data_IF_872445016499
#
_entry.id   IF_872445016499
#
_cell.length_a   1.000
_cell.length_b   1.000
_cell.length_c   1.000
_cell.angle_alpha   90.00
_cell.angle_beta   90.00
_cell.angle_gamma   90.00
#
_symmetry.space_group_name_H-M   'P 1'
#
loop_
_entity.id
_entity.type
_entity.pdbx_description
1 polymer ?
#
# COMPACT_ATOMS: atom_id res chain seq x y z
N UNK A 1 -38.37 37.39 -25.06
CA UNK A 1 -37.36 36.49 -25.49
C UNK A 1 -37.09 35.55 -24.09
N UNK A 2 -37.80 33.91 -24.63
CA UNK A 2 -37.69 33.07 -23.42
C UNK A 2 -36.61 32.56 -22.96
N UNK A 3 -35.95 33.00 -21.69
CA UNK A 3 -34.56 32.28 -21.34
C UNK A 3 -34.53 30.73 -21.36
N UNK A 4 -33.42 30.47 -22.56
CA UNK A 4 -33.61 28.85 -22.15
C UNK A 4 -32.44 28.74 -21.10
N UNK A 5 -33.42 27.98 -20.07
CA UNK A 5 -32.77 27.71 -18.95
C UNK A 5 -31.75 25.92 -19.29
N UNK A 6 -30.72 26.13 -19.76
CA UNK A 6 -29.75 25.26 -19.81
C UNK A 6 -29.70 24.54 -18.48
N UNK A 7 -30.28 23.05 -18.35
CA UNK A 7 -29.80 22.29 -17.63
C UNK A 7 -29.17 21.57 -17.38
N UNK A 8 -28.33 21.49 -15.79
CA UNK A 8 -26.79 21.66 -15.39
C UNK A 8 -26.09 20.00 -15.95
N UNK A 9 -24.77 20.14 -16.09
CA UNK A 9 -24.26 19.01 -16.38
C UNK A 9 -24.50 17.63 -14.87
N UNK A 10 -24.76 16.60 -15.08
CA UNK A 10 -24.88 15.90 -13.80
C UNK A 10 -23.84 14.59 -13.73
N UNK A 11 -23.57 14.23 -12.28
CA UNK A 11 -22.64 13.30 -12.17
C UNK A 11 -22.81 11.34 -13.35
N UNK A 12 -24.42 11.53 -13.52
CA UNK A 12 -24.72 10.64 -14.30
C UNK A 12 -24.23 10.62 -15.83
N UNK A 13 -24.07 12.21 -16.39
CA UNK A 13 -24.01 12.84 -17.70
C UNK A 13 -22.27 12.57 -17.56
N UNK A 14 -21.65 12.89 -16.77
CA UNK A 14 -19.90 12.35 -16.67
C UNK A 14 -19.29 10.51 -16.60
N UNK A 15 -20.49 10.13 -16.32
CA UNK A 15 -20.73 8.36 -16.13
C UNK A 15 -20.76 7.97 -17.50
N UNK A 16 -22.36 8.43 -18.30
CA UNK A 16 -22.74 7.92 -19.25
C UNK A 16 -21.40 8.73 -20.45
N UNK A 17 -20.25 9.43 -20.33
CA UNK A 17 -19.24 10.14 -21.14
C UNK A 17 -17.99 9.13 -20.71
N UNK A 18 -18.23 7.83 -19.58
CA UNK A 18 -16.95 7.39 -19.58
C UNK A 18 -16.26 7.74 -18.87
N UNK A 19 -16.88 8.60 -17.57
CA UNK A 19 -15.79 9.21 -16.65
C UNK A 19 -16.42 8.32 -15.40
N UNK A 20 -15.47 7.85 -14.61
CA UNK A 20 -15.22 6.83 -13.49
C UNK A 20 -15.12 7.84 -12.39
N UNK A 21 -16.34 7.35 -11.20
CA UNK A 21 -16.35 8.51 -9.44
C UNK A 21 -14.86 7.90 -9.39
N UNK A 22 -14.03 9.55 -8.83
CA UNK A 22 -13.10 9.47 -8.00
C UNK A 22 -12.84 10.78 -7.45
N UNK A 23 -11.35 11.43 -6.92
CA UNK A 23 -11.09 12.69 -6.89
C UNK A 23 -11.01 13.50 -7.67
N UNK A 24 -11.59 13.37 -8.47
CA UNK A 24 -11.82 14.21 -10.13
C UNK A 24 -12.95 14.52 -10.36
N UNK A 25 -13.99 14.06 -9.65
CA UNK A 25 -15.04 14.11 -10.29
C UNK A 25 -15.70 15.81 -9.77
N UNK A 26 -15.74 16.15 -8.78
CA UNK A 26 -15.95 17.55 -7.86
C UNK A 26 -15.37 18.53 -9.08
N UNK A 27 -14.24 18.38 -9.40
CA UNK A 27 -13.47 19.02 -10.79
C UNK A 27 -13.99 19.59 -12.27
N UNK A 28 -14.36 17.99 -12.15
CA UNK A 28 -14.97 17.67 -13.55
C UNK A 28 -16.24 18.34 -13.66
N UNK A 29 -17.48 18.02 -12.56
CA UNK A 29 -18.79 18.88 -12.88
C UNK A 29 -18.55 20.29 -12.31
N UNK A 30 -17.50 20.79 -12.06
CA UNK A 30 -17.53 22.41 -11.73
C UNK A 30 -17.11 23.09 -13.05
N UNK A 31 -16.16 22.47 -13.63
CA UNK A 31 -15.69 23.36 -15.10
C UNK A 31 -17.01 22.57 -16.02
N UNK A 32 -17.46 21.51 -15.81
CA UNK A 32 -18.67 21.30 -16.90
C UNK A 32 -19.91 21.85 -16.89
N UNK A 33 -20.19 22.51 -15.41
CA UNK A 33 -20.76 23.39 -15.12
C UNK A 33 -20.78 24.58 -15.71
N UNK A 34 -19.38 25.39 -15.54
CA UNK A 34 -19.10 26.55 -15.87
C UNK A 34 -18.80 26.36 -17.03
N UNK A 35 -19.00 25.58 -18.50
CA UNK A 35 -18.98 25.80 -19.32
C UNK A 35 -20.46 25.96 -19.77
N UNK A 36 -21.24 24.90 -19.10
CA UNK A 36 -22.69 25.10 -19.45
C UNK A 36 -23.46 26.40 -19.52
N UNK A 37 -22.68 26.85 -18.14
CA UNK A 37 -23.12 28.31 -17.75
C UNK A 37 -23.22 29.76 -18.92
N UNK A 38 -21.01 29.03 -19.97
CA UNK A 38 -20.81 30.11 -20.90
C UNK A 38 -22.09 29.61 -22.25
N UNK A 39 -22.88 28.28 -22.02
CA UNK A 39 -23.78 28.34 -23.07
C UNK A 39 -23.39 27.26 -23.94
N UNK A 40 -21.93 25.99 -23.70
CA UNK A 40 -22.18 25.07 -24.13
C UNK A 40 -23.12 24.27 -24.44
N UNK A 41 -23.09 23.58 -25.31
CA UNK A 41 -23.95 22.22 -25.46
C UNK A 41 -23.38 20.89 -24.84
N UNK A 42 -24.25 19.92 -24.41
CA UNK A 42 -23.49 18.88 -23.80
C UNK A 42 -21.91 17.91 -25.04
N UNK A 43 -22.73 18.22 -26.38
CA UNK A 43 -21.47 17.54 -27.05
C UNK A 43 -19.92 17.90 -26.82
N UNK A 44 -20.24 19.22 -26.86
CA UNK A 44 -18.68 20.09 -27.13
C UNK A 44 -18.51 19.97 -25.39
N UNK A 45 -19.14 19.86 -24.30
CA UNK A 45 -19.25 19.52 -22.97
C UNK A 45 -18.08 18.49 -23.48
N UNK A 46 -18.75 17.62 -23.62
CA UNK A 46 -18.29 16.05 -23.91
C UNK A 46 -16.85 16.11 -24.14
N UNK A 47 -16.91 16.60 -25.49
CA UNK A 47 -15.42 16.31 -26.22
C UNK A 47 -14.25 17.04 -25.29
N UNK A 48 -14.14 18.45 -24.82
CA UNK A 48 -13.34 18.58 -24.13
C UNK A 48 -13.09 17.91 -22.94
N UNK A 49 -13.76 17.47 -22.47
CA UNK A 49 -13.62 16.20 -21.17
C UNK A 49 -13.12 15.22 -21.37
N UNK A 50 -13.21 14.57 -23.21
CA UNK A 50 -12.40 13.27 -23.11
C UNK A 50 -11.70 13.11 -22.92
N UNK A 51 -10.68 14.11 -23.09
CA UNK A 51 -9.43 13.64 -23.18
C UNK A 51 -8.60 13.82 -21.31
N UNK A 52 -9.68 13.33 -20.51
CA UNK A 52 -9.50 13.31 -18.94
C UNK A 52 -10.41 12.30 -18.29
N UNK A 53 -10.93 11.56 -19.66
CA UNK A 53 -11.12 10.05 -19.07
C UNK A 53 -9.62 8.90 -18.97
N UNK A 54 -8.87 8.24 -17.64
CA UNK A 54 -8.22 8.10 -17.48
C UNK A 54 -8.23 6.92 -18.60
N UNK A 55 -7.24 6.34 -19.41
CA UNK A 55 -6.71 4.97 -19.75
C UNK A 55 -7.19 4.13 -19.20
N UNK A 56 -7.50 2.84 -19.23
CA UNK A 56 -8.10 1.44 -18.68
C UNK A 56 -6.51 0.93 -18.83
N UNK A 57 -5.66 0.58 -17.35
CA UNK A 57 -4.75 -0.17 -17.56
C UNK A 57 -4.74 -1.46 -18.25
N UNK A 58 -4.15 -2.14 -19.29
CA UNK A 58 -4.09 -3.26 -19.42
C UNK A 58 -4.05 -4.25 -18.59
N UNK A 59 -4.92 -5.31 -18.45
CA UNK A 59 -4.83 -6.08 -17.31
C UNK A 59 -4.05 -7.63 -18.38
N UNK A 60 -3.45 -8.60 -17.20
CA UNK A 60 -3.20 -9.88 -17.25
C UNK A 60 -3.45 -10.19 -17.02
N UNK A 61 -3.90 -12.07 -17.37
CA UNK A 61 -4.40 -12.82 -16.93
C UNK A 61 -3.54 -13.68 -16.23
N UNK A 62 -4.06 -14.35 -14.78
CA UNK A 62 -3.28 -14.98 -14.42
C UNK A 62 -2.43 -16.36 -14.97
N UNK A 63 -1.37 -16.53 -14.38
CA UNK A 63 -0.97 -17.35 -15.48
C UNK A 63 -1.30 -19.13 -14.81
N UNK A 64 -1.70 -20.32 -15.31
CA UNK A 64 -2.15 -21.40 -15.02
C UNK A 64 -1.64 -22.04 -13.74
N UNK A 65 -2.06 -22.96 -13.23
CA UNK A 65 -1.58 -23.06 -11.75
C UNK A 65 -0.32 -24.10 -11.89
N UNK A 66 0.68 -23.86 -11.78
CA UNK A 66 1.92 -24.58 -11.60
C UNK A 66 2.72 -24.28 -12.60
N UNK A 67 2.40 -23.39 -13.39
CA UNK A 67 2.98 -22.36 -14.42
C UNK A 67 4.51 -22.13 -14.24
N UNK A 68 4.98 -21.55 -12.79
CA UNK A 68 5.83 -21.25 -12.38
C UNK A 68 5.87 -22.06 -10.76
N UNK A 69 6.91 -23.00 -10.60
CA UNK A 69 7.11 -23.68 -10.03
C UNK A 69 7.91 -22.64 -8.15
N UNK A 70 7.41 -22.83 -7.53
CA UNK A 70 8.17 -22.57 -6.17
C UNK A 70 9.18 -23.58 -5.15
N UNK A 71 10.26 -23.25 -4.48
CA UNK A 71 10.88 -24.17 -3.66
C UNK A 71 10.49 -24.12 -2.20
N UNK A 72 10.75 -24.84 -1.59
CA UNK A 72 9.83 -25.15 0.14
C UNK A 72 10.96 -25.64 0.69
N UNK A 73 11.22 -24.92 1.65
CA UNK A 73 12.21 -25.62 2.86
C UNK A 73 11.80 -25.96 4.07
N UNK A 74 10.57 -26.54 4.56
CA UNK A 74 9.46 -26.43 5.39
C UNK A 74 8.88 -27.85 6.07
N UNK A 75 9.22 -28.57 6.99
CA UNK A 75 8.69 -29.76 7.55
C UNK A 75 7.66 -29.53 8.51
N UNK A 76 7.06 -30.58 8.61
CA UNK A 76 5.96 -30.70 9.67
C UNK A 76 5.91 -31.63 10.79
N UNK A 77 6.40 -31.35 12.20
CA UNK A 77 6.45 -32.43 12.80
C UNK A 77 5.57 -32.87 14.35
N UNK A 78 4.48 -32.20 13.32
CA UNK A 78 3.04 -32.04 14.16
C UNK A 78 1.49 -31.59 13.42
N UNK A 79 0.47 -32.78 13.34
CA UNK A 79 -1.07 -32.44 13.09
C UNK A 79 -1.14 -30.61 12.60
N UNK A 80 -1.00 -29.94 13.38
CA UNK A 80 -1.37 -28.61 13.66
C UNK A 80 -0.05 -27.65 12.60
N UNK A 81 0.64 -28.22 12.81
CA UNK A 81 1.75 -27.67 11.80
C UNK A 81 1.83 -28.82 9.76
N UNK A 82 1.04 -29.74 9.73
CA UNK A 82 0.78 -30.10 8.59
C UNK A 82 -0.79 -29.60 8.12
N UNK A 83 -1.55 -28.92 8.98
CA UNK A 83 -2.32 -28.11 8.36
C UNK A 83 -1.83 -26.63 8.17
N UNK A 84 -1.03 -25.95 8.57
CA UNK A 84 -0.18 -24.44 8.32
C UNK A 84 0.35 -24.56 7.27
N UNK A 85 1.02 -25.83 7.04
CA UNK A 85 1.77 -26.03 5.94
C UNK A 85 0.79 -26.01 4.55
N UNK A 86 -0.28 -27.03 4.78
CA UNK A 86 -1.20 -26.91 4.10
C UNK A 86 -1.97 -25.56 3.32
N UNK A 87 -2.10 -24.91 3.87
CA UNK A 87 -2.37 -23.37 3.77
C UNK A 87 -1.25 -22.23 3.33
N UNK A 88 -0.53 -22.82 3.93
CA UNK A 88 0.77 -21.92 3.24
C UNK A 88 1.37 -22.55 1.49
N UNK A 89 1.30 -23.46 1.39
CA UNK A 89 1.43 -24.52 0.04
C UNK A 89 0.37 -23.70 -1.05
N UNK A 90 -1.03 -23.98 -0.56
CA UNK A 90 -2.17 -23.53 -1.09
C UNK A 90 -2.22 -21.92 -1.63
N UNK A 91 -1.49 -20.80 -0.64
CA UNK A 91 -1.65 -19.84 -0.74
C UNK A 91 -0.30 -19.57 -1.99
N UNK A 92 0.64 -19.64 -1.78
CA UNK A 92 1.90 -19.82 -1.98
C UNK A 92 1.32 -20.30 -4.10
N UNK A 93 0.52 -21.63 -4.10
CA UNK A 93 0.35 -21.72 -5.43
C UNK A 93 -0.36 -20.59 -6.33
N UNK A 94 -1.08 -20.04 -5.69
CA UNK A 94 -2.28 -18.84 -6.25
C UNK A 94 -1.24 -17.43 -6.61
N UNK A 95 -0.10 -17.12 -5.43
CA UNK A 95 0.71 -16.02 -5.25
C UNK A 95 0.94 -15.98 -6.81
N UNK A 96 1.59 -17.69 -7.40
CA UNK A 96 2.84 -17.88 -8.41
C UNK A 96 2.12 -18.04 -9.35
N UNK A 97 0.83 -17.59 -9.32
CA UNK A 97 -0.14 -17.25 -10.75
C UNK A 97 0.02 -15.97 -11.33
N UNK A 98 0.76 -15.64 -10.60
CA UNK A 98 0.66 -13.48 -10.65
C UNK A 98 1.62 -13.17 -12.25
N UNK A 99 1.19 -12.66 -13.43
CA UNK A 99 2.12 -13.21 -14.70
C UNK A 99 3.39 -11.81 -14.60
N UNK A 100 3.93 -11.84 -13.27
CA UNK A 100 5.16 -10.65 -13.48
C UNK A 100 6.18 -11.63 -12.14
N UNK A 101 5.68 -12.29 -11.50
CA UNK A 101 6.46 -13.35 -10.75
C UNK A 101 7.29 -14.52 -11.77
N UNK A 102 8.96 -14.21 -11.01
CA UNK A 102 9.74 -15.54 -11.85
C UNK A 102 10.04 -16.78 -11.13
N UNK A 103 10.27 -16.14 -9.86
CA UNK A 103 10.35 -17.49 -8.58
C UNK A 103 9.96 -17.05 -7.65
N UNK A 104 9.96 -18.39 -6.69
CA UNK A 104 9.71 -18.25 -5.47
C UNK A 104 9.66 -19.35 -4.08
N UNK A 105 10.06 -19.00 -3.29
CA UNK A 105 10.35 -19.93 -2.39
C UNK A 105 9.52 -19.49 -0.95
N UNK A 106 9.79 -21.08 -0.26
CA UNK A 106 8.84 -20.96 1.53
C UNK A 106 10.08 -20.97 2.27
N UNK A 107 10.40 -20.49 3.13
CA UNK A 107 11.15 -20.47 4.07
C UNK A 107 10.62 -21.37 4.89
N UNK A 108 11.40 -21.66 6.30
CA UNK A 108 11.21 -23.01 7.11
C UNK A 108 9.95 -22.52 8.07
N UNK A 109 10.28 -21.06 8.59
CA UNK A 109 9.65 -20.40 9.28
C UNK A 109 8.14 -19.88 8.75
N UNK A 110 7.84 -20.31 7.26
CA UNK A 110 6.25 -19.81 6.74
C UNK A 110 5.50 -20.24 7.95
N UNK A 111 4.05 -19.76 7.53
CA UNK A 111 3.26 -19.41 8.14
C UNK A 111 1.84 -18.65 7.29
N UNK A 112 0.41 -19.39 7.82
CA UNK A 112 -0.48 -18.55 6.55
C UNK A 112 -0.84 -17.06 7.52
N UNK A 113 -0.71 -15.59 6.48
CA UNK A 113 -0.92 -14.32 6.88
C UNK A 113 -2.40 -13.62 6.23
N UNK A 114 -3.52 -14.45 5.86
CA UNK A 114 -4.52 -14.12 5.14
C UNK A 114 -5.54 -15.81 3.98
N UNK A 115 -6.24 -14.73 3.88
CA UNK A 115 -6.85 -15.41 2.88
C UNK A 115 -5.84 -15.94 1.51
N UNK A 116 -6.34 -16.96 0.95
CA UNK A 116 -5.93 -17.83 -0.08
C UNK A 116 -5.09 -16.83 -1.65
N UNK A 117 -4.18 -16.42 -1.65
CA UNK A 117 -3.07 -15.49 -2.72
C UNK A 117 -2.81 -14.45 -1.87
N UNK A 118 -2.89 -14.48 -0.71
CA UNK A 118 -1.77 -13.82 0.47
C UNK A 118 -0.14 -14.42 0.32
N UNK A 119 0.62 -13.51 -0.15
CA UNK A 119 2.03 -13.54 0.52
C UNK A 119 1.58 -14.56 1.75
N UNK A 120 2.23 -16.03 1.83
CA UNK A 120 3.04 -16.35 3.51
C UNK A 120 3.51 -15.34 4.03
N UNK A 121 3.50 -15.00 5.67
CA UNK A 121 5.18 -14.98 6.13
C UNK A 121 5.94 -16.12 6.06
N UNK A 122 7.39 -16.09 5.73
CA UNK A 122 8.66 -16.66 5.24
C UNK A 122 8.33 -16.69 3.44
N UNK A 123 7.14 -16.09 2.71
CA UNK A 123 7.22 -16.65 1.81
C UNK A 123 8.12 -15.61 0.85
N UNK A 124 9.11 -16.01 -0.21
CA UNK A 124 9.45 -15.32 -0.97
C UNK A 124 9.50 -14.99 -2.69
N UNK A 125 9.00 -14.17 -3.13
CA UNK A 125 8.72 -14.40 -4.58
C UNK A 125 9.70 -13.36 -5.44
N UNK A 126 10.56 -13.34 -6.86
CA UNK A 126 11.30 -12.57 -7.33
C UNK A 126 10.12 -12.14 -8.59
N UNK A 127 9.71 -10.62 -8.35
CA UNK A 127 9.00 -10.18 -9.67
C UNK A 127 9.88 -9.30 -10.68
N UNK A 128 9.31 -9.26 -11.89
CA UNK A 128 10.21 -8.92 -13.23
C UNK A 128 8.98 -7.36 -13.39
N UNK A 129 9.80 -6.64 -13.40
CA UNK A 129 8.85 -5.40 -13.90
C UNK A 129 7.85 -5.11 -13.12
N UNK A 130 7.59 -5.33 -12.13
CA UNK A 130 6.74 -5.32 -10.94
C UNK A 130 6.99 -4.73 -9.08
N UNK A 131 6.45 -4.33 -8.86
CA UNK A 131 6.60 -4.26 -7.18
C UNK A 131 5.25 -4.79 -6.80
N UNK A 132 4.90 -5.57 -5.66
CA UNK A 132 3.54 -5.89 -5.45
C UNK A 132 3.39 -5.44 -3.79
N UNK A 133 2.77 -4.16 -3.29
CA UNK A 133 2.61 -4.09 -2.16
C UNK A 133 2.42 -4.63 -1.03
N UNK A 134 1.32 -5.61 -2.02
CA UNK A 134 0.72 -6.86 -0.90
C UNK A 134 1.61 -7.68 -0.47
N UNK A 135 2.98 -8.00 -0.87
CA UNK A 135 3.53 -8.81 -0.36
C UNK A 135 4.76 -8.15 0.36
N UNK A 136 4.69 -7.00 0.87
CA UNK A 136 5.69 -6.19 1.53
C UNK A 136 4.97 -6.38 2.94
N UNK A 137 4.23 -7.12 3.67
CA UNK A 137 3.31 -6.68 4.73
C UNK A 137 3.20 -5.51 4.98
N UNK A 138 1.97 -5.39 6.30
CA UNK A 138 1.80 -3.84 6.36
C UNK A 138 2.44 -3.21 7.21
N UNK A 139 4.12 -3.78 8.30
CA UNK A 139 5.44 -3.11 8.81
C UNK A 139 6.63 -3.43 7.84
N UNK A 140 5.88 -2.48 7.10
CA UNK A 140 7.59 -2.32 6.03
C UNK A 140 8.38 -2.24 6.51
N UNK A 141 9.58 -3.11 6.22
CA UNK A 141 11.12 -2.87 6.68
C UNK A 141 10.63 -3.48 8.35
N UNK A 142 10.11 -3.92 8.93
CA UNK A 142 9.93 -5.01 9.68
C UNK A 142 10.90 -5.32 10.11
N UNK A 143 12.01 -5.32 10.81
CA UNK A 143 13.32 -5.71 11.00
C UNK A 143 14.23 -5.93 12.46
N UNK A 144 15.24 -6.27 12.62
CA UNK A 144 15.96 -6.67 13.85
C UNK A 144 17.11 -5.75 14.21
N UNK A 145 17.60 -4.98 15.09
CA UNK A 145 18.81 -4.36 14.87
C UNK A 145 19.09 -5.12 16.67
N UNK A 146 20.01 -5.34 16.20
CA UNK A 146 21.10 -5.97 17.18
C UNK A 146 22.85 -5.09 18.22
N UNK A 147 22.81 -4.91 19.09
CA UNK A 147 23.80 -3.73 19.34
C UNK A 147 24.50 -4.81 20.66
N UNK A 148 25.61 -5.33 20.43
CA UNK A 148 26.52 -6.10 21.81
C UNK A 148 26.99 -4.92 22.63
N UNK A 149 26.60 -4.72 23.74
CA UNK A 149 26.87 -4.09 25.22
C UNK A 149 28.07 -5.10 25.83
N UNK A 150 28.52 -6.18 25.70
CA UNK A 150 29.64 -6.83 26.46
C UNK A 150 28.52 -7.48 27.91
N UNK A 151 29.85 -7.55 28.91
CA UNK A 151 28.75 -7.70 29.90
C UNK A 151 28.29 -5.95 30.62
N UNK A 152 27.55 -6.24 30.78
CA UNK A 152 26.30 -5.21 31.34
C UNK A 152 25.19 -6.32 32.28
N UNK A 153 25.05 -5.57 33.51
CA UNK A 153 24.05 -5.64 34.55
C UNK A 153 22.66 -5.72 33.37
N UNK A 154 21.85 -6.78 33.61
CA UNK A 154 20.62 -6.97 32.84
C UNK A 154 19.96 -6.15 33.19
N UNK A 155 19.47 -5.89 34.68
CA UNK A 155 18.45 -4.80 35.00
C UNK A 155 19.06 -3.52 34.80
N UNK A 156 20.61 -3.08 34.61
CA UNK A 156 20.45 -1.53 34.12
C UNK A 156 20.31 -1.40 32.84
N UNK A 157 20.47 -2.88 31.88
CA UNK A 157 20.00 -2.24 30.38
C UNK A 157 18.59 -2.17 30.51
N UNK A 158 18.19 -3.04 31.17
CA UNK A 158 16.58 -3.03 30.91
C UNK A 158 16.11 -1.71 31.69
N UNK A 159 16.40 -1.25 32.57
CA UNK A 159 15.56 0.05 33.00
C UNK A 159 16.06 1.07 32.03
N UNK A 160 17.15 1.22 31.67
CA UNK A 160 17.81 2.10 30.26
C UNK A 160 16.58 2.33 29.30
N UNK A 161 16.48 0.76 28.80
CA UNK A 161 15.45 0.72 27.46
C UNK A 161 14.11 1.01 28.37
N UNK A 162 13.81 0.39 28.88
CA UNK A 162 12.19 0.84 29.23
C UNK A 162 12.26 2.33 29.50
N UNK A 163 12.97 2.92 29.99
CA UNK A 163 13.27 5.03 30.65
C UNK A 163 12.82 5.29 28.80
N UNK A 164 13.39 4.96 27.42
CA UNK A 164 13.41 5.54 26.48
C UNK A 164 12.37 5.16 25.60
N UNK A 165 12.16 3.86 25.62
CA UNK A 165 11.58 3.36 24.36
C UNK A 165 9.76 3.74 24.66
N UNK A 166 8.64 3.56 23.36
CA UNK A 166 7.70 4.67 23.81
C UNK A 166 6.90 2.74 23.00
N UNK A 167 6.01 2.11 24.28
CA UNK A 167 5.32 0.94 23.64
C UNK A 167 4.04 1.48 23.35
N UNK A 168 2.88 0.86 22.59
CA UNK A 168 1.60 0.46 22.40
C UNK A 168 1.27 1.48 21.07
N UNK A 169 0.12 1.65 20.72
CA UNK A 169 -0.32 2.44 19.82
C UNK A 169 -0.19 3.79 20.00
N UNK A 170 0.09 4.57 18.99
CA UNK A 170 0.42 6.21 18.75
C UNK A 170 1.87 6.52 18.63
N UNK A 171 1.71 7.68 18.47
CA UNK A 171 3.29 8.58 18.72
C UNK A 171 3.48 9.71 19.56
N UNK A 172 4.39 9.77 20.09
CA UNK A 172 5.30 10.75 21.13
C UNK A 172 4.38 12.16 20.68
N UNK A 173 4.20 12.26 22.24
CA UNK A 173 3.87 14.00 22.20
C UNK A 173 4.29 14.68 21.52
N UNK A 174 4.19 15.99 21.22
CA UNK A 174 5.62 17.64 21.35
C UNK A 174 6.26 17.63 22.73
N UNK A 175 7.50 17.78 22.66
CA UNK A 175 7.69 18.04 23.79
C UNK A 175 8.67 16.27 24.22
N UNK A 176 7.97 15.40 23.89
CA UNK A 176 8.74 14.23 23.94
C UNK A 176 9.01 13.43 22.90
N UNK A 177 9.28 14.27 21.60
CA UNK A 177 9.87 13.26 20.57
C UNK A 177 11.12 13.39 20.42
N UNK A 178 11.67 12.09 19.74
CA UNK A 178 13.06 12.02 19.35
C UNK A 178 12.92 13.47 18.06
N UNK A 179 14.57 13.65 17.24
CA UNK A 179 14.46 14.43 16.95
C UNK A 179 14.60 13.59 15.58
N UNK A 180 13.93 14.48 14.17
CA UNK A 180 13.63 13.19 13.01
C UNK A 180 15.17 14.13 12.47
N UNK A 181 15.80 13.48 11.97
CA UNK A 181 17.20 14.40 10.46
C UNK A 181 16.36 15.08 9.81
N UNK A 182 16.72 16.30 10.31
CA UNK A 182 16.62 17.67 8.61
C UNK A 182 16.72 16.95 6.91
N UNK A 183 17.69 16.39 7.18
CA UNK A 183 17.95 15.43 5.62
C UNK A 183 16.78 14.56 5.15
N UNK A 184 16.54 13.81 6.28
CA UNK A 184 15.23 12.85 6.13
C UNK A 184 13.73 13.38 6.10
N UNK A 185 13.07 15.01 6.67
CA UNK A 185 12.17 15.58 7.01
C UNK A 185 12.35 16.25 5.26
N UNK A 186 13.49 16.19 4.63
CA UNK A 186 14.05 17.60 3.30
C UNK A 186 13.55 15.92 2.43
N UNK A 187 13.72 14.87 2.49
CA UNK A 187 13.93 13.79 1.58
C UNK A 187 11.91 13.95 1.55
N UNK A 188 11.17 13.69 2.39
CA UNK A 188 9.67 13.74 2.99
C UNK A 188 9.08 14.72 2.11
N UNK A 189 9.51 15.75 2.16
CA UNK A 189 9.12 17.18 1.37
C UNK A 189 9.39 16.95 -0.01
N UNK A 190 10.17 16.30 -0.64
CA UNK A 190 10.42 16.23 -1.72
C UNK A 190 10.16 15.15 -2.21
N UNK A 191 8.97 14.32 -1.51
CA UNK A 191 8.59 13.09 -2.53
C UNK A 191 7.16 13.30 -2.36
N UNK A 192 6.22 13.73 -3.69
CA UNK A 192 4.70 13.63 -3.78
C UNK A 192 3.87 12.83 -2.71
N UNK A 193 4.69 11.45 -2.24
CA UNK A 193 3.94 10.40 -1.89
C UNK A 193 3.66 10.58 -0.38
N UNK A 194 5.03 11.37 0.40
CA UNK A 194 5.07 11.37 2.12
C UNK A 194 5.23 12.95 2.20
N UNK A 195 4.76 13.78 1.20
CA UNK A 195 4.92 15.46 1.51
C UNK A 195 3.90 15.98 1.91
N UNK A 196 2.91 15.10 2.36
CA UNK A 196 1.68 16.30 2.72
C UNK A 196 1.46 16.08 4.26
N UNK A 197 0.70 16.93 5.17
CA UNK A 197 1.25 17.42 6.71
C UNK A 197 1.03 16.21 7.32
N UNK A 198 0.12 15.37 7.20
CA UNK A 198 -0.42 14.31 8.05
C UNK A 198 0.96 13.16 8.20
N UNK A 199 1.77 12.86 6.45
CA UNK A 199 2.48 11.83 6.68
C UNK A 199 3.72 12.36 7.31
N UNK A 200 3.99 14.04 7.26
CA UNK A 200 4.80 14.79 7.83
C UNK A 200 5.10 14.53 9.67
N UNK A 201 3.78 14.87 9.40
CA UNK A 201 3.22 14.68 11.54
C UNK A 201 3.66 13.10 11.85
N UNK A 202 3.57 12.08 11.20
CA UNK A 202 3.35 10.94 11.74
C UNK A 202 5.22 10.14 11.75
N UNK A 203 5.98 10.95 10.77
CA UNK A 203 7.10 10.72 10.53
C UNK A 203 8.03 11.23 11.81
N UNK A 204 7.19 12.52 12.48
CA UNK A 204 8.29 13.00 13.73
C UNK A 204 7.44 12.44 14.96
N UNK A 205 6.14 11.83 14.63
CA UNK A 205 5.56 11.45 15.98
C UNK A 205 5.78 10.08 16.27
N UNK A 206 6.48 9.38 15.39
CA UNK A 206 6.78 7.74 15.53
C UNK A 206 8.35 7.14 15.74
N UNK A 207 9.27 8.63 15.39
CA UNK A 207 10.26 8.21 15.23
C UNK A 207 11.38 8.03 16.76
N UNK A 208 11.53 6.35 15.84
CA UNK A 208 11.92 5.67 17.75
C UNK A 208 11.11 4.86 18.49
N UNK A 209 9.79 5.05 17.86
CA UNK A 209 8.98 4.04 18.63
C UNK A 209 9.33 2.67 18.52
N UNK A 210 8.80 1.98 19.46
CA UNK A 210 9.47 0.27 18.57
C UNK A 210 8.17 -0.04 19.13
N UNK A 211 7.67 -1.29 18.38
CA UNK A 211 6.78 -2.20 18.64
C UNK A 211 6.96 -3.29 19.36
#
# INVERSE_FOLDING_TARGET
MEKVVLEPVTGADLKNWGHRPGKQFPDLLARANAMRAEGYGLVKIRAELAGEIPDVPATRDLRAPGAVAFHETIDAVDPDELDNIAKVRATMAEVMRTPTIEAGAVMPDACPAGPVGTIPVGGVVAARGAIHPGMHSADICCSVMMTDLGHADPKAVLDAAQSVTHFGAGGRPQGKRFTVSLKLLDAFRANPYLSDEKTIRMAQEHMGTQG
#
